data_IF_421637142042
#
_entry.id   IF_421637142042
#
_cell.length_a   1.000
_cell.length_b   1.000
_cell.length_c   1.000
_cell.angle_alpha   90.00
_cell.angle_beta   90.00
_cell.angle_gamma   90.00
#
_symmetry.space_group_name_H-M   'P 1'
#
loop_
_entity.id
_entity.type
_entity.pdbx_description
1 polymer ?
#
# COMPACT_ATOMS: atom_id res chain seq x y z
N UNK A 1 -0.39 -0.75 5.56
CA UNK A 1 0.45 -0.76 4.26
C UNK A 1 2.21 0.45 3.82
N UNK A 2 3.12 -0.06 3.67
CA UNK A 2 3.95 1.33 3.14
C UNK A 2 3.41 1.60 1.96
N UNK A 3 2.92 0.85 1.14
CA UNK A 3 2.50 1.28 -0.40
C UNK A 3 1.70 0.79 -0.78
N UNK A 4 0.16 1.35 -1.37
CA UNK A 4 -0.76 0.84 -2.47
C UNK A 4 -0.45 0.80 -3.85
N UNK A 5 -0.41 -0.10 -4.24
CA UNK A 5 0.10 -0.37 -6.09
C UNK A 5 -1.29 -0.97 -6.17
N UNK A 6 -1.37 -2.17 -6.83
CA UNK A 6 -2.35 -3.29 -7.73
C UNK A 6 -3.34 -3.43 -6.91
N UNK A 7 -3.20 -4.12 -5.48
CA UNK A 7 -4.21 -4.11 -4.70
C UNK A 7 -4.50 -5.60 -4.20
N UNK A 8 -3.52 -6.44 -5.13
CA UNK A 8 -3.23 -7.99 -4.90
C UNK A 8 -2.53 -8.16 -3.46
N UNK A 9 -1.81 -7.52 -2.59
CA UNK A 9 -1.44 -7.92 -1.95
C UNK A 9 -2.39 -7.94 -0.58
N UNK A 10 -3.53 -6.93 -0.52
CA UNK A 10 -4.49 -6.23 0.40
C UNK A 10 -5.87 -7.53 -0.10
N UNK A 11 -5.97 -7.67 -1.25
CA UNK A 11 -6.65 -9.27 -1.71
C UNK A 11 -6.15 -10.15 -0.91
N UNK A 12 -5.01 -10.33 -0.86
CA UNK A 12 -4.60 -11.69 -0.04
C UNK A 12 -4.88 -11.31 2.01
N UNK A 13 -4.61 -10.54 1.98
CA UNK A 13 -4.48 -10.11 3.59
C UNK A 13 -5.83 -10.44 3.76
N UNK A 14 -7.05 -9.83 3.21
CA UNK A 14 -8.30 -9.77 3.71
C UNK A 14 -9.13 -11.30 3.38
N UNK A 15 -8.57 -12.04 2.33
CA UNK A 15 -9.07 -13.52 2.43
C UNK A 15 -8.26 -14.10 3.90
N UNK A 16 -7.17 -14.33 4.22
CA UNK A 16 -6.62 -14.34 5.64
C UNK A 16 -7.32 -13.84 6.61
N UNK A 17 -7.54 -12.91 6.79
CA UNK A 17 -8.29 -12.01 7.84
C UNK A 17 -9.73 -12.86 7.88
N UNK A 18 -10.61 -13.15 6.68
CA UNK A 18 -11.83 -14.09 6.81
C UNK A 18 -11.55 -15.30 7.45
N UNK A 19 -10.26 -15.91 7.18
CA UNK A 19 -9.84 -17.53 7.67
C UNK A 19 -10.09 -17.37 9.44
N UNK A 20 -9.62 -15.94 10.05
CA UNK A 20 -9.75 -16.03 11.28
C UNK A 20 -11.52 -15.42 11.95
N UNK A 21 -12.16 -15.32 11.10
CA UNK A 21 -13.42 -14.65 11.54
C UNK A 21 -13.84 -14.04 10.75
N UNK A 22 -15.27 -13.01 11.38
CA UNK A 22 -15.36 -12.25 10.59
C UNK A 22 -15.87 -10.58 11.24
N UNK A 23 -15.18 -9.70 11.23
CA UNK A 23 -14.76 -8.98 11.61
C UNK A 23 -16.24 -7.72 11.27
N UNK A 24 -16.92 -6.31 11.92
CA UNK A 24 -17.75 -5.96 11.91
C UNK A 24 -17.12 -4.99 11.27
N UNK A 25 -16.01 -4.37 10.75
CA UNK A 25 -15.25 -3.65 9.93
C UNK A 25 -13.60 -3.93 9.51
N UNK A 26 -13.89 -3.75 8.13
CA UNK A 26 -12.17 -3.86 7.87
C UNK A 26 -11.84 -1.98 7.29
N UNK A 27 -10.59 -1.76 7.65
CA UNK A 27 -9.80 -0.63 7.34
C UNK A 27 -8.24 -0.74 6.91
N UNK A 28 -8.47 -0.23 5.78
CA UNK A 28 -7.08 0.22 5.12
C UNK A 28 -6.33 1.28 5.41
N UNK A 29 -5.16 1.29 5.65
CA UNK A 29 -4.35 2.11 6.09
C UNK A 29 -3.03 2.18 5.61
N UNK A 30 -2.56 2.95 4.51
CA UNK A 30 -1.26 2.81 3.89
C UNK A 30 -0.63 4.44 4.29
N UNK A 31 0.72 4.57 3.96
CA UNK A 31 1.83 5.55 4.27
C UNK A 31 1.38 6.52 2.38
N UNK A 32 1.97 5.50 1.33
CA UNK A 32 1.64 6.06 0.12
C UNK A 32 0.78 5.20 -0.48
N UNK A 33 -0.38 5.79 -1.05
CA UNK A 33 -1.34 5.21 -2.47
C UNK A 33 -0.64 5.98 -3.75
N UNK A 34 -0.24 5.10 -4.57
CA UNK A 34 0.51 5.19 -5.95
C UNK A 34 0.04 5.04 -7.08
N UNK A 35 -1.82 5.16 -6.91
CA UNK A 35 -2.24 4.41 -8.03
C UNK A 35 -2.39 3.18 -8.68
N UNK A 36 -2.79 3.07 -9.98
CA UNK A 36 -2.45 1.45 -10.65
C UNK A 36 -3.24 0.40 -9.83
N UNK A 37 -4.46 0.68 -9.77
CA UNK A 37 -5.40 -0.41 -9.06
C UNK A 37 -5.45 -1.07 -10.60
N UNK A 38 -5.45 -2.67 -9.91
CA UNK A 38 -6.26 -3.83 -10.53
C UNK A 38 -7.36 -4.43 -10.03
N UNK A 39 -7.16 -3.80 -8.72
CA UNK A 39 -8.88 -4.63 -8.04
C UNK A 39 -9.52 -3.74 -7.05
N UNK A 40 -11.01 -4.10 -6.84
CA UNK A 40 -11.57 -2.36 -6.39
C UNK A 40 -11.02 -2.45 -5.29
N UNK A 41 -10.16 -1.84 -4.59
CA UNK A 41 -10.04 -1.71 -3.36
C UNK A 41 -9.11 -0.20 -3.15
N UNK A 42 -9.64 -0.06 -2.15
CA UNK A 42 -9.19 1.91 -1.76
C UNK A 42 -8.44 1.67 -0.04
N UNK A 43 -7.47 2.44 -0.01
CA UNK A 43 -7.31 2.92 1.22
C UNK A 43 -8.23 3.74 1.78
N UNK A 44 -8.56 3.76 3.13
CA UNK A 44 -9.32 4.60 3.73
C UNK A 44 -8.56 5.39 4.22
N UNK A 45 -7.40 5.40 4.75
CA UNK A 45 -6.14 6.46 5.05
C UNK A 45 -5.12 6.26 4.51
N UNK A 46 -4.43 7.62 3.64
CA UNK A 46 -3.44 7.52 2.68
C UNK A 46 -2.93 8.91 3.48
N UNK A 47 -1.00 8.61 3.91
CA UNK A 47 -0.49 9.76 4.15
C UNK A 47 0.17 10.31 3.14
N UNK A 48 0.19 10.04 1.52
CA UNK A 48 0.00 10.28 0.51
C UNK A 48 -0.42 9.58 -0.45
N UNK A 49 -1.10 10.68 -1.54
CA UNK A 49 -1.63 10.34 -2.78
C UNK A 49 -0.65 10.58 -4.17
N UNK A 50 -0.12 9.76 -4.57
CA UNK A 50 0.99 10.37 -5.80
C UNK A 50 0.74 9.34 -7.27
N UNK A 51 0.77 9.63 -8.32
CA UNK A 51 0.59 8.52 -9.40
C UNK A 51 1.89 8.62 -10.01
N UNK A 52 2.52 7.01 -10.46
CA UNK A 52 3.61 6.60 -10.59
C UNK A 52 3.40 5.78 -12.38
N UNK A 53 4.14 6.06 -13.40
CA UNK A 53 4.16 4.66 -14.23
C UNK A 53 4.41 3.73 -13.49
N UNK A 54 3.53 2.53 -14.39
CA UNK A 54 3.75 0.86 -13.83
C UNK A 54 5.52 0.74 -13.90
N UNK A 55 6.09 1.00 -14.55
CA UNK A 55 7.23 0.65 -14.90
C UNK A 55 7.92 1.54 -13.32
N UNK A 56 7.67 2.03 -12.78
CA UNK A 56 7.86 2.91 -11.31
C UNK A 56 7.59 1.90 -10.39
N UNK A 57 8.89 1.69 -8.84
CA UNK A 57 8.02 1.61 -8.13
C UNK A 57 8.80 2.51 -6.75
N UNK A 58 8.12 2.54 -5.27
CA UNK A 58 8.16 2.96 -4.07
C UNK A 58 8.65 1.88 -3.08
N UNK A 59 10.20 2.98 -2.75
CA UNK A 59 10.91 1.76 -2.02
C UNK A 59 10.73 2.61 -0.40
N UNK A 60 10.43 2.02 0.52
CA UNK A 60 10.61 2.75 1.73
C UNK A 60 12.36 2.35 2.06
N UNK A 61 12.79 3.51 2.60
CA UNK A 61 13.99 3.45 3.36
C UNK A 61 13.93 4.00 4.47
N UNK A 62 15.44 3.73 5.54
CA UNK A 62 15.31 4.43 6.40
C UNK A 62 16.89 5.03 6.51
N UNK A 63 17.07 6.40 7.17
CA UNK A 63 18.09 7.03 6.62
C UNK A 63 19.46 6.51 7.90
N UNK A 64 20.51 7.63 7.80
CA UNK A 64 21.39 6.86 9.00
C UNK A 64 20.62 7.56 10.19
N UNK A 65 20.32 8.73 10.35
CA UNK A 65 19.54 9.76 11.50
C UNK A 65 18.19 9.16 11.83
N UNK A 66 17.51 7.81 11.56
CA UNK A 66 16.44 7.43 12.23
C UNK A 66 15.08 7.77 11.19
N UNK A 67 15.03 8.63 10.48
CA UNK A 67 14.39 8.98 9.71
C UNK A 67 13.46 8.17 8.53
N UNK A 68 12.43 7.42 7.91
CA UNK A 68 12.07 7.00 7.20
C UNK A 68 11.88 8.07 5.90
N UNK A 69 12.01 7.38 4.98
CA UNK A 69 11.80 8.07 3.52
C UNK A 69 11.87 7.26 1.97
N UNK A 70 10.69 8.20 1.25
CA UNK A 70 10.64 6.93 0.22
C UNK A 70 11.82 7.08 -1.44
N UNK A 71 11.92 6.41 -1.68
CA UNK A 71 12.52 6.82 -3.16
C UNK A 71 11.84 6.06 -4.30
N UNK A 72 12.02 6.59 -5.37
CA UNK A 72 11.32 5.59 -6.46
C UNK A 72 12.10 5.42 -7.38
N UNK A 73 12.04 4.35 -7.72
CA UNK A 73 12.78 3.40 -8.32
C UNK A 73 12.29 2.61 -9.67
N UNK A 74 13.05 2.75 -10.78
CA UNK A 74 12.36 1.64 -12.31
C UNK A 74 12.39 0.44 -11.79
N UNK A 75 11.49 -0.39 -12.36
CA UNK A 75 10.91 -1.78 -12.05
C UNK A 75 11.78 -2.85 -13.17
#
# INVERSE_FOLDING_TARGET
DDVLFTGRTIRAVVNELFDYGRPAAVHLAVLVDRGGRELPVQADYAAARLTLPASQSLRLMRKDAGQFGFSVEDR
#
